data_IF_723766662001
#
_entry.id   IF_723766662001
#
_cell.length_a   1.000
_cell.length_b   1.000
_cell.length_c   1.000
_cell.angle_alpha   90.00
_cell.angle_beta   90.00
_cell.angle_gamma   90.00
#
_symmetry.space_group_name_H-M   'P 1'
#
loop_
_entity.id
_entity.type
_entity.pdbx_description
1 polymer ?
#
# COMPACT_ATOMS: atom_id res chain seq x y z
N UNK A 1 10.71 6.49 -3.04
CA UNK A 1 10.30 5.59 -4.27
C UNK A 1 10.76 6.24 -5.32
N UNK A 2 11.44 5.68 -6.35
CA UNK A 2 11.67 6.38 -7.54
C UNK A 2 11.25 6.85 -8.42
N UNK A 3 9.54 6.00 -8.55
CA UNK A 3 8.71 6.56 -9.23
C UNK A 3 7.51 7.01 -8.66
N UNK A 4 6.78 8.29 -9.73
CA UNK A 4 5.83 8.79 -8.86
C UNK A 4 4.34 8.28 -9.36
N UNK A 5 3.41 8.55 -9.31
CA UNK A 5 2.20 8.34 -10.03
C UNK A 5 1.88 9.16 -11.35
N UNK A 6 2.47 10.30 -11.41
CA UNK A 6 2.59 11.23 -11.85
C UNK A 6 3.34 10.67 -13.43
N UNK A 7 4.87 9.97 -12.81
CA UNK A 7 5.70 9.27 -13.80
C UNK A 7 5.30 8.38 -14.49
N UNK A 8 4.55 7.14 -14.08
CA UNK A 8 3.96 6.25 -14.48
C UNK A 8 2.75 6.36 -15.84
N UNK A 9 1.67 7.66 -14.87
CA UNK A 9 0.57 7.92 -16.17
C UNK A 9 1.55 8.13 -17.56
N UNK A 10 2.46 8.61 -17.16
CA UNK A 10 2.90 9.08 -18.61
C UNK A 10 3.86 8.28 -19.48
N UNK A 11 3.47 7.04 -18.90
CA UNK A 11 4.10 5.66 -19.90
C UNK A 11 3.22 5.20 -20.86
N UNK A 12 3.55 5.88 -22.20
CA UNK A 12 2.15 5.47 -22.96
C UNK A 12 2.63 4.38 -24.50
N UNK A 13 3.52 3.79 -23.73
CA UNK A 13 4.23 2.64 -24.59
C UNK A 13 4.28 1.29 -24.03
N UNK A 14 4.69 0.19 -24.49
CA UNK A 14 5.51 -1.05 -23.69
C UNK A 14 6.42 -1.57 -24.52
N UNK A 15 7.73 -0.55 -24.24
CA UNK A 15 8.91 -0.55 -24.66
C UNK A 15 9.40 -1.36 -23.46
N UNK A 16 10.39 -1.69 -23.67
CA UNK A 16 11.17 -2.44 -22.41
C UNK A 16 11.12 -1.88 -20.90
N UNK A 17 11.68 -0.47 -21.66
CA UNK A 17 11.99 0.28 -20.38
C UNK A 17 10.85 0.99 -20.05
N UNK A 18 9.37 1.19 -20.43
CA UNK A 18 8.55 1.70 -20.17
C UNK A 18 8.30 0.10 -19.07
N UNK A 19 8.03 -0.90 -19.36
CA UNK A 19 7.54 -2.20 -18.51
C UNK A 19 8.40 -2.56 -17.68
N UNK A 20 9.97 -2.28 -17.60
CA UNK A 20 10.79 -1.60 -16.43
C UNK A 20 10.82 -0.73 -15.63
N UNK A 21 10.34 0.64 -16.14
CA UNK A 21 9.87 1.85 -15.04
C UNK A 21 8.41 0.98 -13.95
N UNK A 22 7.75 0.68 -14.61
CA UNK A 22 6.24 -0.24 -14.10
C UNK A 22 6.97 -1.30 -13.16
N UNK A 23 7.34 -2.12 -13.42
CA UNK A 23 8.14 -3.26 -12.48
C UNK A 23 8.95 -2.84 -11.24
N UNK A 24 9.83 -1.53 -11.52
CA UNK A 24 10.07 -1.24 -10.36
C UNK A 24 9.15 -0.22 -9.40
N UNK A 25 8.34 0.73 -9.93
CA UNK A 25 7.43 1.03 -9.37
C UNK A 25 6.23 0.17 -8.64
N UNK A 26 5.55 -0.87 -9.22
CA UNK A 26 5.15 -2.14 -8.44
C UNK A 26 5.79 -2.52 -7.06
N UNK A 27 6.93 -2.56 -7.76
CA UNK A 27 8.27 -3.17 -6.27
C UNK A 27 7.93 -2.07 -5.31
N UNK A 28 8.28 -1.41 -5.84
CA UNK A 28 8.41 -0.41 -4.45
C UNK A 28 7.28 0.39 -3.25
N UNK A 29 5.76 0.24 -4.41
CA UNK A 29 4.94 0.29 -3.77
C UNK A 29 4.43 -0.77 -3.00
N UNK A 30 5.13 -2.05 -3.37
CA UNK A 30 4.97 -3.50 -2.32
C UNK A 30 6.05 -3.17 -1.30
N UNK A 31 6.89 -2.80 -1.28
CA UNK A 31 7.73 -3.13 0.07
C UNK A 31 7.37 -2.04 0.71
N UNK A 32 7.17 -0.68 0.67
CA UNK A 32 6.30 0.45 1.02
C UNK A 32 5.23 -0.40 2.11
N UNK A 33 4.46 -1.00 1.40
CA UNK A 33 3.18 -1.38 1.99
C UNK A 33 3.89 -2.52 2.89
N UNK A 34 4.22 -3.32 2.51
CA UNK A 34 4.98 -4.22 3.54
C UNK A 34 5.61 -3.40 5.04
N UNK A 35 6.28 -2.55 4.69
CA UNK A 35 7.23 -2.01 5.87
C UNK A 35 5.99 -1.66 6.44
N UNK A 36 4.86 -1.02 6.30
CA UNK A 36 3.88 -0.31 6.88
C UNK A 36 3.32 -1.50 7.73
N UNK A 37 2.51 -2.59 7.00
CA UNK A 37 1.90 -3.71 7.73
C UNK A 37 2.85 -4.13 8.80
N UNK A 38 4.23 -4.21 8.40
CA UNK A 38 5.37 -5.07 9.55
C UNK A 38 5.13 -3.84 10.73
N UNK A 39 5.12 -2.64 10.48
CA UNK A 39 4.83 -1.78 11.70
C UNK A 39 3.74 -1.78 12.75
N UNK A 40 3.04 -1.98 11.69
CA UNK A 40 1.18 -2.48 12.65
C UNK A 40 1.34 -3.51 13.07
N UNK A 41 1.86 -4.63 12.59
CA UNK A 41 2.36 -5.76 13.33
C UNK A 41 2.61 -5.56 14.47
N UNK A 42 3.86 -5.11 14.34
CA UNK A 42 5.15 -4.51 15.46
C UNK A 42 4.15 -4.15 16.30
N UNK A 43 3.32 -3.09 16.60
CA UNK A 43 2.58 -2.78 17.39
C UNK A 43 1.73 -3.25 17.88
N UNK A 44 1.26 -4.75 17.25
CA UNK A 44 0.03 -5.50 17.82
C UNK A 44 0.83 -6.71 18.75
N UNK A 45 2.18 -6.73 18.45
CA UNK A 45 2.53 -7.92 19.03
C UNK A 45 3.42 -7.07 20.21
N UNK A 46 3.54 -6.08 20.52
CA UNK A 46 4.28 -5.29 21.58
C UNK A 46 2.83 -5.95 22.77
N UNK A 47 3.85 -6.26 24.24
CA UNK A 47 3.48 -7.01 25.35
C UNK A 47 3.34 -5.84 26.45
N UNK A 48 4.11 -4.46 25.57
CA UNK A 48 3.43 -3.28 26.36
C UNK A 48 1.67 -3.03 26.45
N UNK A 49 1.48 -2.30 27.05
CA UNK A 49 0.33 -1.65 27.59
C UNK A 49 0.72 -0.06 26.29
N UNK A 50 -0.14 -0.57 25.37
CA UNK A 50 -0.39 0.51 24.23
C UNK A 50 -0.67 2.25 24.13
N UNK A 51 -0.09 2.96 24.12
CA UNK A 51 -0.15 4.27 24.19
C UNK A 51 -1.28 4.59 23.08
N UNK A 52 -1.60 6.15 23.41
CA UNK A 52 -1.94 7.05 22.03
C UNK A 52 -1.26 6.97 21.73
N UNK A 53 -0.04 7.75 21.31
CA UNK A 53 0.99 7.48 20.17
C UNK A 53 1.27 6.15 19.03
N UNK A 54 1.42 5.47 19.94
CA UNK A 54 1.04 4.03 19.05
C UNK A 54 -0.18 3.65 18.64
N UNK A 55 -1.29 4.01 18.91
CA UNK A 55 -2.27 3.73 18.24
C UNK A 55 -2.48 4.72 16.93
N UNK A 56 -2.00 6.23 16.88
CA UNK A 56 -1.81 7.40 15.80
C UNK A 56 -0.75 6.51 14.68
N UNK A 57 0.50 6.28 15.64
CA UNK A 57 1.39 5.14 14.71
C UNK A 57 0.63 3.77 13.70
N UNK A 58 0.35 3.11 14.32
CA UNK A 58 -0.88 2.50 13.92
C UNK A 58 -2.20 3.25 13.00
N UNK A 59 -2.76 4.09 12.93
CA UNK A 59 -3.90 5.03 12.09
C UNK A 59 -3.10 5.36 10.81
N UNK A 60 -1.81 6.36 11.05
CA UNK A 60 -0.61 6.18 10.35
C UNK A 60 -0.34 5.22 9.21
N UNK A 61 0.00 4.07 9.26
CA UNK A 61 0.60 3.15 8.94
C UNK A 61 -0.77 2.77 7.82
N UNK A 62 -1.91 2.30 8.41
CA UNK A 62 -3.40 2.11 8.22
C UNK A 62 -3.21 3.09 6.64
N UNK A 63 -3.59 4.41 6.93
CA UNK A 63 -3.82 5.32 6.11
C UNK A 63 -3.21 5.23 4.65
N UNK A 64 -1.43 5.18 5.11
CA UNK A 64 -0.62 4.86 3.85
C UNK A 64 -0.92 3.96 3.09
N UNK A 65 -1.32 2.53 3.70
CA UNK A 65 -1.52 1.54 3.15
C UNK A 65 -2.69 1.55 1.99
N UNK A 66 -3.77 2.28 2.33
CA UNK A 66 -5.37 2.76 1.76
C UNK A 66 -4.73 3.59 0.43
N UNK A 67 -3.54 4.53 1.21
CA UNK A 67 -3.09 5.40 0.12
C UNK A 67 -2.58 5.00 -1.21
N UNK A 68 -1.65 4.06 -1.07
CA UNK A 68 -1.16 3.11 -1.85
C UNK A 68 -1.62 2.62 -2.97
N UNK A 69 -2.54 1.78 -2.26
CA UNK A 69 -4.11 1.32 -3.32
C UNK A 69 -4.57 2.62 -3.95
N UNK A 70 -5.03 3.17 -3.34
CA UNK A 70 -5.61 4.36 -4.01
C UNK A 70 -4.74 4.74 -5.51
N UNK A 71 -3.61 4.50 -5.35
CA UNK A 71 -2.59 5.50 -6.19
C UNK A 71 -2.55 4.45 -7.57
N UNK A 72 -1.93 3.00 -6.93
CA UNK A 72 -1.75 2.00 -7.71
C UNK A 72 -3.20 1.90 -8.78
N UNK A 73 -4.34 2.06 -7.98
CA UNK A 73 -6.19 1.44 -9.16
C UNK A 73 -5.91 2.90 -9.72
N UNK A 74 -5.89 4.24 -9.06
CA UNK A 74 -5.48 4.96 -10.21
C UNK A 74 -4.82 5.52 -11.35
N UNK A 75 -3.46 4.42 -11.33
CA UNK A 75 -2.94 3.77 -12.57
C UNK A 75 -3.09 2.99 -13.32
N UNK A 76 -3.70 2.16 -12.94
CA UNK A 76 -3.65 1.03 -13.17
C UNK A 76 -5.34 1.62 -14.60
N UNK A 77 -6.57 2.38 -13.83
CA UNK A 77 -7.34 2.58 -14.59
C UNK A 77 -7.25 3.49 -15.94
N UNK A 78 -6.03 4.13 -15.61
CA UNK A 78 -5.22 5.59 -16.51
C UNK A 78 -5.18 4.38 -18.19
N UNK A 79 -4.03 3.18 -17.10
CA UNK A 79 -3.58 2.24 -18.11
C UNK A 79 -5.04 0.90 -18.96
N UNK A 80 -5.90 1.02 -18.82
CA UNK A 80 -7.32 0.15 -18.86
C UNK A 80 -7.43 0.03 -19.89
N UNK A 81 -7.18 0.22 -21.27
CA UNK A 81 -7.06 -0.09 -22.29
C UNK A 81 -5.84 0.17 -23.36
N UNK A 82 -4.57 0.76 -22.57
CA UNK A 82 -3.58 0.78 -23.09
C UNK A 82 -2.72 -0.17 -23.30
N UNK A 83 -1.49 -0.19 -23.45
CA UNK A 83 -0.23 -1.46 -23.84
C UNK A 83 -0.37 -1.49 -22.55
N UNK A 84 -0.11 -1.12 -21.29
CA UNK A 84 -0.09 -1.57 -19.96
C UNK A 84 -1.32 -2.16 -18.87
N UNK A 85 -2.11 -2.47 -19.64
CA UNK A 85 -2.94 -2.91 -19.58
C UNK A 85 -3.05 -4.22 -18.62
N UNK A 86 -3.47 -4.29 -17.43
CA UNK A 86 -3.11 -5.65 -16.43
C UNK A 86 -1.68 -5.82 -16.15
N UNK A 87 -0.99 -4.77 -15.81
CA UNK A 87 0.25 -4.49 -15.11
C UNK A 87 0.26 -4.56 -14.10
N UNK A 88 -0.66 -4.13 -13.07
CA UNK A 88 -0.68 -3.91 -11.94
C UNK A 88 -1.47 -4.95 -11.92
N UNK A 89 -2.34 -5.89 -11.97
CA UNK A 89 -2.82 -6.79 -11.29
C UNK A 89 -2.83 -7.78 -10.53
N UNK A 90 -1.45 -7.85 -10.59
CA UNK A 90 -0.70 -8.84 -9.22
C UNK A 90 -0.22 -7.69 -8.16
N UNK A 91 -0.24 -6.89 -8.21
CA UNK A 91 0.44 -5.64 -7.23
C UNK A 91 -0.85 -4.99 -6.41
N UNK A 92 -1.94 -5.01 -7.08
CA UNK A 92 -3.58 -5.06 -6.36
C UNK A 92 -3.85 -6.07 -5.99
N UNK A 93 -3.55 -7.04 -6.14
CA UNK A 93 -4.21 -8.29 -5.60
C UNK A 93 -3.53 -8.30 -4.32
N UNK A 94 -1.88 -8.13 -4.31
CA UNK A 94 -1.14 -8.01 -3.13
C UNK A 94 -1.69 -7.31 -1.76
N UNK A 95 -1.70 -5.55 -2.74
CA UNK A 95 -2.48 -4.60 -1.66
C UNK A 95 -3.60 -4.95 -1.07
N UNK A 96 -4.40 -5.23 -2.02
CA UNK A 96 -5.71 -5.80 -1.53
C UNK A 96 -5.42 -6.40 -0.17
N UNK A 97 -4.77 -7.70 -0.16
CA UNK A 97 -4.56 -8.33 0.92
C UNK A 97 -3.63 -7.49 2.06
N UNK A 98 -2.77 -6.88 1.98
CA UNK A 98 -2.24 -6.11 2.51
C UNK A 98 -2.76 -5.14 3.57
N UNK A 99 -4.07 -4.77 2.93
CA UNK A 99 -5.14 -3.21 3.14
C UNK A 99 -5.71 -4.19 4.14
N UNK A 100 -6.41 -5.57 3.70
CA UNK A 100 -7.51 -6.59 4.87
C UNK A 100 -6.78 -7.17 6.01
N UNK A 101 -5.77 -7.14 5.91
CA UNK A 101 -4.66 -7.94 7.20
C UNK A 101 -4.51 -6.52 8.11
N UNK A 102 -4.12 -4.89 7.69
CA UNK A 102 -3.60 -4.00 8.20
C UNK A 102 -5.29 -2.94 8.71
N UNK A 103 -6.14 -3.92 7.96
CA UNK A 103 -7.58 -3.28 8.56
C UNK A 103 -8.21 -3.85 10.13
N UNK A 104 -7.70 -5.09 9.61
CA UNK A 104 -8.02 -6.22 10.68
C UNK A 104 -7.18 -5.61 11.69
N UNK A 105 -5.87 -5.75 11.47
CA UNK A 105 -5.22 -5.54 12.93
C UNK A 105 -5.33 -4.17 13.85
N UNK A 106 -5.39 -3.64 12.87
CA UNK A 106 -5.69 -1.87 13.07
C UNK A 106 -6.95 -1.45 13.90
N UNK A 107 -7.84 -2.70 13.51
CA UNK A 107 -9.45 -2.36 14.02
C UNK A 107 -9.35 -3.28 15.60
N UNK A 108 -8.92 -4.04 15.43
CA UNK A 108 -8.94 -4.82 16.95
C UNK A 108 -7.49 -3.62 18.30
N UNK A 109 -6.58 -2.97 17.83
CA UNK A 109 -5.85 -2.18 18.25
C UNK A 109 -7.24 -1.13 18.93
N UNK A 110 -7.79 -0.75 18.33
CA UNK A 110 -8.64 0.03 18.19
C UNK A 110 -9.60 -0.49 19.00
N UNK A 111 -10.56 -1.95 19.08
CA UNK A 111 -11.32 -1.98 19.99
C UNK A 111 -10.94 -2.11 21.33
N UNK A 112 -9.70 -2.58 21.68
CA UNK A 112 -9.10 -2.53 22.47
C UNK A 112 -8.89 -1.61 23.51
N UNK A 113 -8.14 -0.15 22.73
CA UNK A 113 -7.71 0.90 23.48
C UNK A 113 -8.85 2.55 23.50
N UNK A 114 -10.16 1.48 22.21
CA UNK A 114 -10.71 3.15 22.39
C UNK A 114 -11.71 3.17 23.34
N UNK A 115 -11.64 2.34 24.37
CA UNK A 115 -12.84 2.04 25.08
C UNK A 115 -12.42 2.87 26.19
N UNK A 116 -12.67 4.34 26.21
CA UNK A 116 -13.26 4.95 27.54
C UNK A 116 -14.49 5.01 27.67
#
# INVERSE_FOLDING_TARGET
MKHTVSDVKQVSSATDNATKIVAEFCHEVLEEAKKRQRRLSSIADLESILDSEQLAIAGDARAGIRHLVASVLAVSEHHQKGAMAGRFDETLSQLAKIQDEAESTYRWLHALYARD
#
